data_IF_128443817012
#
_entry.id   IF_128443817012
#
_cell.length_a   1.000
_cell.length_b   1.000
_cell.length_c   1.000
_cell.angle_alpha   90.00
_cell.angle_beta   90.00
_cell.angle_gamma   90.00
#
_symmetry.space_group_name_H-M   'P 1'
#
loop_
_entity.id
_entity.type
_entity.pdbx_description
1 polymer ?
#
# COMPACT_ATOMS: atom_id res chain seq x y z
N UNK A 1 14.48 15.77 0.64
CA UNK A 1 13.22 15.35 1.23
C UNK A 1 12.42 13.88 1.16
N UNK A 2 12.64 13.19 1.81
CA UNK A 2 12.51 11.70 1.99
C UNK A 2 11.17 11.81 0.84
N UNK A 3 11.44 10.93 -0.32
CA UNK A 3 10.19 10.55 -0.96
C UNK A 3 10.16 8.91 -1.57
N UNK A 4 9.37 8.65 -1.91
CA UNK A 4 8.90 6.94 -2.16
C UNK A 4 9.72 6.48 -2.32
N UNK A 5 11.07 6.76 -3.11
CA UNK A 5 12.30 5.74 -3.51
C UNK A 5 13.05 5.76 -1.87
N UNK A 6 13.14 6.06 -1.00
CA UNK A 6 13.63 6.23 0.18
C UNK A 6 13.00 5.36 1.29
N UNK A 7 11.46 4.80 0.97
CA UNK A 7 10.99 4.09 1.57
C UNK A 7 11.07 2.82 1.10
N UNK A 8 11.92 2.39 -0.32
CA UNK A 8 11.69 1.07 -0.88
C UNK A 8 12.82 0.76 -0.42
N UNK A 9 14.18 1.88 -1.02
CA UNK A 9 15.20 1.11 0.38
C UNK A 9 15.51 0.71 1.39
N UNK A 10 14.23 1.26 2.47
CA UNK A 10 14.82 1.60 3.37
C UNK A 10 13.75 0.45 4.27
N UNK A 11 12.78 -0.79 3.73
CA UNK A 11 11.73 -1.56 3.96
C UNK A 11 11.73 -3.02 3.59
N UNK A 12 13.05 -2.66 2.29
CA UNK A 12 12.61 -4.17 1.22
C UNK A 12 13.47 -4.30 0.58
N UNK A 13 14.62 -3.66 0.88
CA UNK A 13 16.12 -3.70 0.14
C UNK A 13 15.90 -3.48 -1.39
N UNK A 14 16.07 -4.84 -2.04
CA UNK A 14 16.48 -4.31 -3.81
C UNK A 14 14.90 -4.32 -3.95
N UNK A 15 14.62 -4.12 -5.05
CA UNK A 15 13.79 -3.88 -6.17
C UNK A 15 13.76 -5.07 -7.07
N UNK A 16 12.73 -6.24 -7.13
CA UNK A 16 13.10 -7.16 -8.00
C UNK A 16 13.23 -6.51 -9.65
N UNK A 17 14.23 -8.21 -10.27
CA UNK A 17 14.72 -7.68 -11.46
C UNK A 17 13.88 -9.11 -12.31
N UNK A 18 12.70 -9.90 -11.51
CA UNK A 18 11.90 -11.27 -12.38
C UNK A 18 10.56 -10.49 -12.08
N UNK A 19 9.55 -10.99 -13.30
CA UNK A 19 8.43 -10.72 -13.19
C UNK A 19 7.72 -11.50 -12.18
N UNK A 20 6.50 -11.45 -11.65
CA UNK A 20 5.54 -12.35 -10.76
C UNK A 20 4.49 -12.23 -10.81
N UNK A 21 3.93 -13.07 -10.63
CA UNK A 21 2.65 -13.64 -10.67
C UNK A 21 1.88 -13.76 -9.37
N UNK A 22 0.27 -13.46 -8.78
CA UNK A 22 0.05 -14.49 -7.68
C UNK A 22 -1.79 -14.22 -8.59
N UNK A 23 -2.40 -15.46 -8.18
CA UNK A 23 -3.77 -15.96 -8.54
C UNK A 23 -3.88 -15.43 -9.55
N UNK A 24 -3.83 -15.73 -10.23
CA UNK A 24 -3.73 -15.51 -12.04
C UNK A 24 -3.36 -14.42 -12.50
N UNK A 25 -3.14 -13.04 -11.56
CA UNK A 25 -2.72 -11.94 -11.76
C UNK A 25 -1.04 -11.50 -11.90
N UNK A 26 -0.88 -11.22 -13.34
CA UNK A 26 0.41 -10.65 -13.57
C UNK A 26 1.13 -9.39 -12.90
N UNK A 27 1.96 -8.93 -12.03
CA UNK A 27 2.10 -8.00 -11.30
C UNK A 27 3.12 -7.12 -12.47
N UNK A 28 3.26 -5.58 -12.34
CA UNK A 28 4.41 -4.96 -13.45
C UNK A 28 5.60 -5.50 -13.84
N UNK A 29 5.24 -6.04 -15.70
CA UNK A 29 6.93 -6.84 -15.98
C UNK A 29 8.26 -5.86 -14.92
N UNK A 30 8.97 -6.63 -14.90
CA UNK A 30 10.39 -6.39 -14.52
C UNK A 30 10.99 -5.50 -14.86
N UNK A 31 10.83 -5.61 -16.56
CA UNK A 31 11.03 -4.53 -17.79
C UNK A 31 11.30 -3.02 -17.57
N UNK A 32 9.45 -3.00 -17.02
CA UNK A 32 8.84 -1.64 -16.69
C UNK A 32 9.29 -1.26 -15.03
N UNK A 33 9.34 -2.00 -14.09
CA UNK A 33 9.35 -1.55 -12.83
C UNK A 33 9.99 -0.34 -12.65
N UNK A 34 10.67 -0.02 -12.81
CA UNK A 34 11.84 1.50 -12.79
C UNK A 34 11.23 2.86 -13.28
N UNK A 35 10.84 2.53 -14.88
CA UNK A 35 9.89 3.65 -14.98
C UNK A 35 8.46 3.66 -14.21
N UNK A 36 7.83 2.75 -14.05
CA UNK A 36 6.53 2.59 -13.53
C UNK A 36 6.36 3.51 -12.17
N UNK A 37 7.90 2.78 -11.44
CA UNK A 37 7.95 3.47 -10.13
C UNK A 37 8.03 5.14 -9.94
N UNK A 38 8.92 5.36 -10.89
CA UNK A 38 8.85 6.58 -11.26
C UNK A 38 7.96 7.63 -11.61
N UNK A 39 6.93 6.80 -12.24
CA UNK A 39 5.57 7.46 -12.47
C UNK A 39 4.87 7.80 -11.45
N UNK A 40 4.73 6.62 -10.26
CA UNK A 40 4.62 6.42 -9.17
C UNK A 40 4.91 7.59 -7.69
N UNK A 41 6.35 7.86 -8.04
CA UNK A 41 6.39 9.15 -7.60
C UNK A 41 6.13 10.11 -7.62
N UNK A 42 5.58 10.57 -9.02
CA UNK A 42 4.99 11.83 -9.26
C UNK A 42 3.26 11.97 -9.29
N UNK A 43 3.00 11.24 -8.89
CA UNK A 43 1.32 10.90 -8.79
C UNK A 43 1.13 12.02 -7.36
N UNK A 44 0.14 12.10 -8.11
CA UNK A 44 0.09 13.21 -6.85
C UNK A 44 -0.70 12.84 -5.12
N UNK A 45 -0.67 13.35 -4.41
CA UNK A 45 -0.53 12.85 -2.79
C UNK A 45 -1.66 14.11 -2.19
N UNK A 46 -2.12 14.84 -2.43
CA UNK A 46 -2.39 16.39 -1.90
C UNK A 46 -3.94 16.26 -1.22
N UNK A 47 -4.87 15.39 -1.93
CA UNK A 47 -6.12 14.41 -1.29
C UNK A 47 -5.79 12.95 -0.95
N UNK A 48 -7.20 12.40 0.28
CA UNK A 48 -7.34 11.38 0.38
C UNK A 48 -7.41 10.42 -0.76
N UNK A 49 -8.28 10.71 -2.00
CA UNK A 49 -8.26 10.05 -2.88
C UNK A 49 -7.09 9.89 -3.29
N UNK A 50 -6.24 10.87 -3.83
CA UNK A 50 -5.10 10.60 -4.97
C UNK A 50 -3.77 9.82 -4.24
N UNK A 51 -3.76 10.19 -2.64
CA UNK A 51 -3.04 9.22 -2.34
C UNK A 51 -3.57 7.66 -2.41
N UNK A 52 -4.75 7.41 -2.08
CA UNK A 52 -5.50 6.20 -2.54
C UNK A 52 -4.88 5.73 -4.01
N UNK A 53 -5.18 6.21 -4.76
CA UNK A 53 -4.82 6.07 -6.37
C UNK A 53 -3.29 5.88 -6.46
N UNK A 54 -2.67 6.62 -5.79
CA UNK A 54 -1.14 6.30 -5.52
C UNK A 54 -1.12 4.83 -5.10
N UNK A 55 -1.53 4.41 -4.06
CA UNK A 55 -1.08 3.20 -3.27
C UNK A 55 -1.47 1.99 -4.47
N UNK A 56 -3.21 1.94 -5.02
CA UNK A 56 -3.46 1.14 -5.71
C UNK A 56 -2.42 0.83 -6.61
N UNK A 57 -1.93 1.80 -7.17
CA UNK A 57 -0.57 2.04 -8.53
C UNK A 57 0.59 1.36 -8.02
N UNK A 58 1.20 1.36 -6.94
CA UNK A 58 2.15 1.07 -6.12
C UNK A 58 1.80 -0.59 -5.68
N UNK A 59 0.49 -0.87 -5.27
CA UNK A 59 0.20 -2.46 -5.40
C UNK A 59 0.59 -2.83 -6.78
N UNK A 60 -0.17 -2.23 -7.56
CA UNK A 60 0.21 -2.94 -8.86
C UNK A 60 1.55 -3.41 -9.51
N UNK A 61 2.44 -2.37 -9.01
CA UNK A 61 3.67 -2.24 -9.38
C UNK A 61 4.38 -3.59 -8.71
N UNK A 62 4.07 -3.97 -7.33
CA UNK A 62 4.86 -4.91 -6.90
C UNK A 62 6.25 -4.64 -6.56
N UNK A 63 7.21 -3.90 -5.93
CA UNK A 63 7.93 -3.80 -6.19
C UNK A 63 9.02 -4.54 -6.00
N UNK A 64 9.04 -5.74 -4.62
CA UNK A 64 9.63 -6.69 -4.28
C UNK A 64 9.36 -7.90 -4.01
N UNK A 65 10.44 -8.59 -4.10
CA UNK A 65 9.60 -9.96 -4.45
C UNK A 65 9.03 -10.83 -3.19
N UNK A 66 8.92 -10.22 -2.31
CA UNK A 66 8.35 -10.67 -0.79
C UNK A 66 8.49 -9.35 -0.42
N UNK A 67 7.16 -9.40 0.75
CA UNK A 67 6.69 -8.37 1.53
C UNK A 67 6.31 -7.07 1.33
N UNK A 68 5.63 -6.98 -0.40
CA UNK A 68 4.99 -6.05 -0.81
C UNK A 68 3.91 -5.57 -0.27
N UNK A 69 3.25 -6.16 0.36
CA UNK A 69 1.96 -5.85 1.02
C UNK A 69 1.80 -4.84 2.38
N UNK A 70 2.81 -5.52 3.32
CA UNK A 70 3.65 -4.91 4.37
C UNK A 70 3.94 -3.87 3.81
N UNK A 71 4.78 -3.59 3.09
CA UNK A 71 5.72 -2.26 2.70
C UNK A 71 5.07 -1.16 1.91
N UNK A 72 3.71 -1.46 1.38
CA UNK A 72 2.93 -0.92 0.57
C UNK A 72 1.87 0.10 1.61
N UNK A 73 1.64 -1.01 2.77
CA UNK A 73 0.72 -0.30 3.48
C UNK A 73 0.95 0.76 4.28
N UNK A 74 2.58 0.00 4.76
CA UNK A 74 3.54 1.33 5.87
C UNK A 74 3.60 2.69 5.07
N UNK A 75 4.04 2.56 3.75
CA UNK A 75 3.91 3.82 3.10
C UNK A 75 3.16 4.85 2.68
N UNK A 76 1.42 3.65 2.81
CA UNK A 76 0.48 4.40 2.33
C UNK A 76 0.11 5.40 3.75
N UNK A 77 0.88 4.61 5.36
CA UNK A 77 0.41 5.57 6.54
C UNK A 77 1.20 6.67 6.76
N UNK A 78 2.52 6.08 6.02
CA UNK A 78 3.63 7.25 5.81
C UNK A 78 2.98 8.56 5.21
N UNK A 79 2.39 8.40 3.56
CA UNK A 79 2.02 9.17 3.23
C UNK A 79 0.46 9.96 3.98
N UNK A 80 -0.11 9.49 4.43
CA UNK A 80 -1.27 9.45 5.09
C UNK A 80 -0.98 10.91 6.15
N UNK A 81 0.07 9.94 7.02
CA UNK A 81 0.69 11.14 8.10
C UNK A 81 0.94 12.76 7.98
N UNK A 82 1.59 12.74 6.76
CA UNK A 82 2.87 13.48 6.31
C UNK A 82 1.59 14.25 5.72
N UNK A 83 0.89 14.11 5.14
CA UNK A 83 -0.19 15.23 4.64
C UNK A 83 -1.38 15.37 5.06
N UNK A 84 -1.75 14.55 5.29
CA UNK A 84 -3.67 14.90 6.40
C UNK A 84 -3.06 14.56 8.00
N UNK A 85 -2.25 14.49 8.36
CA UNK A 85 -2.28 13.91 9.51
C UNK A 85 -2.85 12.99 10.46
N UNK A 86 -3.37 11.84 9.24
CA UNK A 86 -3.85 10.81 9.54
C UNK A 86 -3.10 9.43 9.38
N UNK A 87 -4.15 8.09 9.51
CA UNK A 87 -3.25 6.97 9.20
C UNK A 87 -4.93 5.84 9.53
N UNK A 88 -3.91 4.88 8.84
CA UNK A 88 -4.97 3.98 8.85
C UNK A 88 -5.18 2.96 10.14
N UNK A 89 -6.51 2.53 10.80
CA UNK A 89 -6.46 1.45 11.70
C UNK A 89 -6.89 0.24 11.58
N UNK A 90 -6.08 -0.49 10.92
CA UNK A 90 -6.13 -1.71 10.21
C UNK A 90 -7.19 -2.79 10.50
N UNK A 91 -7.18 -2.48 12.19
CA UNK A 91 -7.94 -3.96 13.27
C UNK A 91 -9.41 -3.15 12.75
N UNK A 92 -10.12 -2.37 12.17
CA UNK A 92 -11.25 -2.12 11.39
C UNK A 92 -11.50 -2.35 9.93
N UNK A 93 -10.84 -3.31 9.67
CA UNK A 93 -11.26 -3.54 8.17
C UNK A 93 -10.16 -5.63 8.32
N UNK A 94 -11.56 -6.17 7.71
CA UNK A 94 -11.06 -7.79 7.61
C UNK A 94 -10.58 -7.91 6.54
N UNK A 95 -10.05 -9.44 6.64
CA UNK A 95 -9.14 -9.69 5.55
C UNK A 95 -10.28 -10.27 4.70
N UNK A 96 -10.81 -10.49 4.47
CA UNK A 96 -11.61 -10.51 2.99
C UNK A 96 -12.01 -9.37 2.25
N UNK A 97 -12.73 -8.49 3.17
CA UNK A 97 -12.82 -7.51 2.63
C UNK A 97 -11.44 -6.33 1.98
N UNK A 98 -10.67 -6.57 2.81
CA UNK A 98 -9.44 -5.87 2.54
C UNK A 98 -8.64 -6.52 1.00
N UNK A 99 -8.88 -7.79 0.70
CA UNK A 99 -8.34 -8.50 -0.21
C UNK A 99 -9.26 -8.45 -1.40
N UNK A 100 -10.41 -8.85 -1.18
CA UNK A 100 -11.54 -8.71 -2.19
C UNK A 100 -11.91 -7.15 -2.96
N UNK A 101 -11.45 -5.81 -2.24
CA UNK A 101 -11.08 -4.63 -2.28
C UNK A 101 -10.20 -4.48 -3.23
N UNK A 102 -8.69 -4.93 -3.05
CA UNK A 102 -7.86 -4.55 -3.18
C UNK A 102 -8.17 -5.63 -4.76
N UNK A 103 -8.44 -6.47 -5.16
CA UNK A 103 -8.68 -7.15 -6.25
C UNK A 103 -9.87 -6.36 -7.33
N UNK A 104 -10.73 -6.01 -6.79
CA UNK A 104 -11.02 -4.95 -7.39
C UNK A 104 -10.55 -3.36 -7.97
N UNK A 105 -9.57 -2.95 -6.98
CA UNK A 105 -9.11 -1.82 -7.28
C UNK A 105 -7.86 -2.19 -8.95
N UNK A 106 -8.17 -3.01 -9.15
CA UNK A 106 -7.05 -3.27 -10.43
C UNK A 106 -8.21 -2.63 -11.55
N UNK A 107 -9.41 -2.26 -11.39
CA UNK A 107 -10.40 -1.75 -12.39
C UNK A 107 -11.02 -0.38 -11.92
N UNK A 108 -11.34 -0.64 -10.71
CA UNK A 108 -12.70 0.39 -9.86
C UNK A 108 -12.15 0.76 -8.55
N UNK A 109 -11.22 1.51 -8.23
CA UNK A 109 -10.87 1.59 -6.94
C UNK A 109 -11.84 2.53 -5.77
N UNK A 110 -12.97 2.74 -5.98
CA UNK A 110 -14.22 3.18 -5.00
C UNK A 110 -14.33 2.38 -3.92
N UNK A 111 -14.31 0.85 -4.19
CA UNK A 111 -14.08 0.20 -2.53
C UNK A 111 -13.40 0.69 -1.81
N UNK A 112 -11.84 0.01 -2.27
CA UNK A 112 -10.84 0.22 -1.48
C UNK A 112 -10.80 1.56 -1.07
N UNK A 113 -11.56 2.71 -1.55
CA UNK A 113 -11.12 3.95 -1.09
C UNK A 113 -12.34 4.05 0.05
N UNK A 114 -13.86 3.29 0.12
CA UNK A 114 -14.22 3.59 0.82
C UNK A 114 -14.02 2.84 2.34
N UNK A 115 -13.96 1.70 2.38
CA UNK A 115 -12.90 0.40 3.24
C UNK A 115 -11.93 1.67 4.32
N UNK A 116 -10.76 2.42 3.29
CA UNK A 116 -9.75 3.01 3.59
C UNK A 116 -10.40 4.36 4.45
N UNK A 117 -11.21 5.09 4.30
CA UNK A 117 -11.72 6.40 4.49
C UNK A 117 -12.66 6.09 5.52
N UNK A 118 -13.36 4.37 6.21
CA UNK A 118 -13.53 4.27 7.31
C UNK A 118 -13.32 3.87 8.50
N UNK A 119 -11.74 3.46 8.10
CA UNK A 119 -10.99 3.36 9.00
C UNK A 119 -10.09 4.18 9.35
N UNK A 120 -9.74 5.47 8.49
CA UNK A 120 -9.10 6.62 9.01
C UNK A 120 -9.11 6.92 10.43
N UNK A 121 -7.70 7.36 11.04
CA UNK A 121 -7.91 7.98 12.15
C UNK A 121 -6.85 9.09 12.52
N UNK A 122 -6.70 9.95 13.41
CA UNK A 122 -6.18 10.90 13.97
C UNK A 122 -4.99 10.31 14.81
N UNK A 123 -5.06 9.63 15.43
CA UNK A 123 -4.31 8.85 16.71
C UNK A 123 -3.01 8.11 15.63
N UNK A 124 -2.06 9.34 15.18
CA UNK A 124 -1.04 8.90 14.63
C UNK A 124 0.07 8.75 15.38
N UNK A 125 0.34 9.05 16.64
CA UNK A 125 1.56 9.00 17.69
C UNK A 125 0.85 7.72 18.47
N UNK A 126 -0.24 6.45 18.75
CA UNK A 126 -1.06 5.82 19.32
C UNK A 126 0.05 4.65 19.18
N UNK A 127 0.76 4.25 19.98
CA UNK A 127 1.34 2.83 19.94
C UNK A 127 0.85 1.42 20.03
N UNK A 128 -0.72 1.76 20.59
CA UNK A 128 -1.76 0.81 20.40
C UNK A 128 -2.44 0.96 18.77
N UNK A 129 -2.80 2.13 18.58
CA UNK A 129 -2.70 1.70 16.62
C UNK A 129 -1.90 1.51 15.90
N UNK A 130 -1.03 1.66 15.98
CA UNK A 130 0.95 1.76 15.71
C UNK A 130 1.10 -0.02 15.74
N UNK A 131 1.17 -1.04 16.91
CA UNK A 131 0.83 -2.50 17.00
C UNK A 131 0.01 -2.97 16.26
N UNK A 132 -1.28 -2.47 16.36
CA UNK A 132 -2.21 -3.32 15.57
C UNK A 132 -1.95 -3.15 13.94
N UNK A 133 -1.27 -2.18 13.38
CA UNK A 133 -0.73 -1.92 12.24
C UNK A 133 0.10 -3.13 11.98
N UNK A 134 0.87 -3.12 12.62
CA UNK A 134 2.06 -4.62 12.54
C UNK A 134 1.32 -5.84 11.92
N UNK A 135 0.62 -6.05 13.52
CA UNK A 135 -0.28 -7.08 13.77
C UNK A 135 -0.74 -7.39 12.80
N UNK A 136 -1.91 -6.62 11.81
CA UNK A 136 -2.94 -6.93 10.75
C UNK A 136 -2.21 -7.06 9.57
N UNK A 137 -0.79 -6.19 9.40
CA UNK A 137 -0.20 -6.21 8.12
C UNK A 137 -0.16 -7.99 7.99
N UNK A 138 0.42 -8.76 9.23
CA UNK A 138 0.89 -9.87 8.41
C UNK A 138 0.03 -10.60 8.57
N UNK A 139 -1.59 -10.56 9.31
CA UNK A 139 -2.50 -11.45 9.21
C UNK A 139 -3.17 -11.22 7.39
N UNK A 140 -2.79 -10.01 7.36
CA UNK A 140 -3.41 -9.98 5.87
C UNK A 140 -2.80 -10.93 4.95
N UNK A 141 -1.42 -11.01 5.03
CA UNK A 141 -0.40 -11.81 4.39
C UNK A 141 -0.72 -12.89 4.42
N UNK A 142 -1.22 -13.69 5.47
CA UNK A 142 -1.23 -15.18 5.83
C UNK A 142 -2.62 -15.50 4.79
N UNK A 143 -2.25 -17.05 4.19
CA UNK A 143 -2.98 -17.97 3.43
C UNK A 143 -3.50 -18.38 3.94
N UNK A 144 -5.01 -18.87 3.61
CA UNK A 144 -5.77 -19.84 4.22
C UNK A 144 -5.84 -21.06 4.03
#
# INVERSE_FOLDING_TARGET
MPTSSAVYTTFAGQIRNKTISKGGFTFCLAEYLHPALRDIEKMPEDTFDQIVDKYVEMNVAHPFMEGNGRSTRIWLDLILKKRLGKCIDWSKITKNDYLNAMIISHTKSDRIKELLASALTDKINDRETFMKGIDYSYYYEQED
#
